data_IF_239345925815
#
_entry.id   IF_239345925815
#
_cell.length_a   1.000
_cell.length_b   1.000
_cell.length_c   1.000
_cell.angle_alpha   90.00
_cell.angle_beta   90.00
_cell.angle_gamma   90.00
#
_symmetry.space_group_name_H-M   'P 1'
#
loop_
_entity.id
_entity.type
_entity.pdbx_description
1 polymer ?
#
# COMPACT_ATOMS: atom_id res chain seq x y z
N UNK A 1 13.51 19.47 11.34
CA UNK A 1 12.84 18.18 11.53
C UNK A 1 13.83 17.71 10.61
N UNK A 2 14.08 16.07 11.20
CA UNK A 2 14.89 15.92 9.85
C UNK A 2 13.51 14.71 9.13
N UNK A 3 13.82 13.75 7.92
CA UNK A 3 12.71 12.87 7.70
C UNK A 3 13.58 11.89 7.10
N UNK A 4 13.08 10.96 7.36
CA UNK A 4 13.47 9.19 6.87
C UNK A 4 12.41 8.52 6.47
N UNK A 5 12.89 7.98 4.94
CA UNK A 5 12.01 7.16 4.36
C UNK A 5 12.12 5.64 5.07
N UNK A 6 11.66 4.94 5.74
CA UNK A 6 11.30 3.64 6.43
C UNK A 6 10.71 2.49 5.11
N UNK A 7 11.37 1.70 4.89
CA UNK A 7 10.50 0.41 4.07
C UNK A 7 10.68 -0.59 4.93
N UNK A 8 9.19 -1.07 4.80
CA UNK A 8 8.89 -2.65 5.50
C UNK A 8 8.79 -3.78 4.51
N UNK A 9 9.02 -5.03 4.74
CA UNK A 9 9.02 -5.70 3.75
C UNK A 9 9.21 -7.21 4.52
N UNK A 10 9.34 -8.37 3.46
CA UNK A 10 9.16 -9.87 3.49
C UNK A 10 10.59 -9.92 2.69
N UNK A 11 11.19 -10.60 3.64
CA UNK A 11 12.68 -11.20 2.66
C UNK A 11 12.36 -12.59 1.83
N UNK A 12 13.93 -12.58 0.96
CA UNK A 12 13.29 -13.76 0.03
C UNK A 12 13.69 -15.07 0.89
N UNK A 13 13.09 -16.15 -0.14
CA UNK A 13 13.19 -17.79 0.20
C UNK A 13 11.85 -18.30 1.13
N UNK A 14 12.50 -19.57 1.49
CA UNK A 14 11.83 -20.01 2.28
C UNK A 14 11.07 -19.38 3.72
N UNK A 15 11.35 -18.83 4.53
CA UNK A 15 11.39 -18.24 5.54
C UNK A 15 10.68 -16.84 5.13
N UNK A 16 9.75 -16.42 5.87
CA UNK A 16 9.09 -15.40 5.67
C UNK A 16 9.53 -13.87 6.93
N UNK A 17 10.65 -13.65 6.62
CA UNK A 17 11.18 -12.73 7.30
C UNK A 17 10.82 -11.42 7.26
N UNK A 18 10.24 -11.05 8.62
CA UNK A 18 9.83 -9.17 8.16
C UNK A 18 11.06 -8.28 8.63
N UNK A 19 11.38 -7.31 7.70
CA UNK A 19 12.74 -6.79 7.68
C UNK A 19 12.14 -5.08 7.67
N UNK A 20 12.84 -4.37 8.66
CA UNK A 20 12.62 -2.99 8.14
C UNK A 20 13.59 -2.15 7.76
N UNK A 21 14.06 -1.57 6.81
CA UNK A 21 15.07 -0.82 6.53
C UNK A 21 14.79 0.70 6.48
N UNK A 22 15.81 1.69 6.39
CA UNK A 22 15.85 3.35 6.99
C UNK A 22 16.71 3.84 5.74
N UNK A 23 16.28 4.71 5.04
CA UNK A 23 17.36 5.41 4.23
C UNK A 23 16.52 7.22 4.48
N UNK A 24 18.23 7.67 4.87
CA UNK A 24 18.19 8.81 5.16
C UNK A 24 18.61 10.13 4.64
N UNK A 25 18.26 10.07 3.32
CA UNK A 25 18.42 10.87 2.30
C UNK A 25 19.96 10.54 1.07
N UNK A 26 20.71 10.17 1.12
CA UNK A 26 21.92 9.63 0.83
C UNK A 26 21.83 8.11 1.09
N UNK A 27 21.72 7.51 2.09
CA UNK A 27 21.87 5.78 1.96
C UNK A 27 20.90 5.10 2.91
N UNK A 28 20.95 3.71 2.20
CA UNK A 28 20.16 3.25 3.19
C UNK A 28 20.83 2.20 4.00
N UNK A 29 20.13 2.58 5.39
CA UNK A 29 20.74 1.52 6.81
C UNK A 29 21.12 0.09 6.42
N UNK A 30 20.71 -0.67 5.50
CA UNK A 30 20.75 -2.37 5.44
C UNK A 30 19.44 -2.89 6.23
N UNK A 31 19.11 -4.01 6.03
CA UNK A 31 17.77 -4.78 6.42
C UNK A 31 18.17 -4.88 8.12
N UNK A 32 17.23 -4.58 8.84
CA UNK A 32 17.24 -5.05 10.14
C UNK A 32 15.76 -5.54 10.51
N UNK A 33 15.80 -7.20 11.45
CA UNK A 33 14.66 -7.71 11.38
C UNK A 33 13.70 -6.90 12.43
N UNK A 34 12.21 -7.10 11.68
CA UNK A 34 11.29 -6.29 13.01
C UNK A 34 11.23 -6.97 14.24
N UNK A 35 11.81 -5.74 15.42
CA UNK A 35 11.82 -6.10 17.00
C UNK A 35 10.68 -7.35 17.37
N UNK A 36 11.05 -8.20 17.88
CA UNK A 36 10.65 -9.35 18.50
C UNK A 36 9.39 -10.11 17.21
N UNK A 37 9.79 -10.03 16.13
CA UNK A 37 8.63 -10.69 15.01
C UNK A 37 10.03 -10.97 13.85
N UNK A 38 10.19 -12.24 14.05
CA UNK A 38 10.50 -12.61 12.40
C UNK A 38 9.74 -12.89 11.24
N UNK A 39 8.82 -12.59 11.21
CA UNK A 39 7.88 -13.61 10.32
C UNK A 39 6.55 -12.87 9.98
N UNK A 40 6.01 -12.73 8.58
CA UNK A 40 5.11 -11.35 7.91
C UNK A 40 4.43 -12.04 6.91
N UNK A 41 2.86 -12.81 6.81
CA UNK A 41 2.52 -13.39 5.64
C UNK A 41 2.50 -12.84 4.19
N UNK A 42 2.00 -11.69 4.52
CA UNK A 42 2.15 -10.96 2.98
C UNK A 42 2.43 -9.37 3.16
N UNK A 43 1.92 -8.43 2.35
CA UNK A 43 2.04 -7.14 2.30
C UNK A 43 1.79 -6.50 3.79
N UNK A 44 2.70 -5.65 4.41
CA UNK A 44 2.45 -4.90 5.39
C UNK A 44 1.88 -3.34 5.24
N UNK A 45 1.51 -2.84 6.17
CA UNK A 45 0.99 -1.30 5.75
C UNK A 45 1.72 -0.65 6.93
N UNK A 46 2.34 0.86 6.84
CA UNK A 46 2.93 1.71 7.25
C UNK A 46 2.05 3.29 7.62
N UNK A 47 2.37 3.82 8.66
CA UNK A 47 1.68 5.33 8.49
C UNK A 47 2.26 6.31 9.52
N UNK A 48 1.82 7.16 9.58
CA UNK A 48 2.68 8.33 10.92
C UNK A 48 1.38 8.96 10.74
N UNK A 49 0.88 8.51 12.81
CA UNK A 49 -0.22 9.56 13.05
C UNK A 49 0.60 9.55 14.68
N UNK A 50 -0.53 10.80 15.07
CA UNK A 50 -0.07 11.52 16.22
C UNK A 50 1.58 11.32 16.84
N UNK A 51 2.69 11.79 15.55
CA UNK A 51 3.90 12.02 15.80
C UNK A 51 4.48 10.58 15.88
N UNK A 52 3.49 9.65 15.42
CA UNK A 52 4.41 8.04 15.98
C UNK A 52 4.41 7.20 14.33
N UNK A 53 5.35 6.31 14.02
CA UNK A 53 5.18 5.43 13.18
C UNK A 53 4.63 4.60 13.14
N UNK A 54 3.34 3.62 12.91
CA UNK A 54 2.51 2.33 13.20
C UNK A 54 2.84 1.44 11.51
N UNK A 55 3.45 0.03 12.10
CA UNK A 55 3.26 -0.70 11.18
C UNK A 55 2.37 -1.96 12.01
N UNK A 56 1.37 -2.06 10.46
CA UNK A 56 0.29 -3.37 10.24
C UNK A 56 0.80 -4.16 9.72
N UNK A 57 0.85 -5.59 10.08
CA UNK A 57 1.62 -6.43 9.23
C UNK A 57 0.93 -7.97 9.54
N UNK A 58 0.26 -8.76 8.50
CA UNK A 58 -0.43 -10.08 8.65
C UNK A 58 0.33 -11.49 9.14
N UNK A 59 0.20 -12.15 10.49
CA UNK A 59 0.67 -13.21 10.04
C UNK A 59 -0.36 -14.63 10.74
N UNK A 60 -0.41 -15.59 9.50
CA UNK A 60 -1.31 -16.59 9.28
C UNK A 60 -3.03 -16.12 9.56
N UNK A 61 -3.29 -15.06 8.98
CA UNK A 61 -4.10 -14.44 8.85
C UNK A 61 -4.74 -13.37 9.62
N UNK A 62 -4.10 -13.32 10.87
CA UNK A 62 -4.47 -12.28 12.02
C UNK A 62 -3.49 -11.46 12.00
N UNK A 63 -3.68 -9.96 12.01
CA UNK A 63 -3.05 -8.47 12.05
C UNK A 63 -2.55 -8.00 13.19
N UNK A 64 -1.23 -7.89 12.90
CA UNK A 64 -0.67 -7.51 14.32
C UNK A 64 -0.33 -6.10 13.91
N UNK A 65 0.36 -5.25 15.09
CA UNK A 65 0.72 -3.59 14.81
C UNK A 65 2.11 -3.48 15.69
N UNK A 66 2.90 -2.79 15.63
CA UNK A 66 3.87 -2.46 16.23
C UNK A 66 3.99 -0.49 16.44
N UNK A 67 4.29 0.24 17.09
CA UNK A 67 4.31 1.76 16.94
C UNK A 67 6.07 2.18 17.40
N UNK A 68 6.22 2.99 16.37
CA UNK A 68 7.81 3.62 16.68
C UNK A 68 7.77 5.19 17.03
N UNK A 69 7.86 5.65 18.16
CA UNK A 69 7.84 6.80 18.40
C UNK A 69 9.33 7.35 18.01
N UNK A 70 9.97 7.11 17.20
CA UNK A 70 11.75 7.71 17.01
C UNK A 70 12.75 7.15 17.81
N UNK A 71 12.45 6.70 18.96
CA UNK A 71 13.67 5.80 19.56
C UNK A 71 13.70 4.38 19.45
N UNK A 72 12.05 3.80 20.14
CA UNK A 72 11.56 2.29 20.73
C UNK A 72 10.54 1.95 20.03
N UNK A 73 10.37 0.91 19.40
CA UNK A 73 9.61 -0.17 19.20
C UNK A 73 8.68 -0.16 20.46
N UNK A 74 7.40 -0.24 20.42
CA UNK A 74 6.19 -1.03 21.16
C UNK A 74 6.64 -2.56 21.40
N UNK A 75 6.05 -3.35 22.28
CA UNK A 75 5.52 -4.50 21.86
C UNK A 75 4.78 -4.66 20.61
N UNK A 76 4.72 -6.05 20.18
CA UNK A 76 3.67 -6.43 19.12
C UNK A 76 2.45 -6.42 19.87
N UNK A 77 1.35 -5.91 19.02
CA UNK A 77 0.02 -5.76 19.82
C UNK A 77 -0.99 -6.48 18.66
N UNK A 78 -1.53 -7.43 18.85
CA UNK A 78 -2.98 -7.68 17.99
C UNK A 78 -3.80 -7.02 17.58
N UNK A 79 -4.37 -6.65 16.19
CA UNK A 79 -5.48 -5.92 16.12
C UNK A 79 -6.76 -6.80 16.63
N UNK A 80 -7.73 -6.34 17.65
CA UNK A 80 -8.41 -7.19 17.99
C UNK A 80 -9.55 -7.34 17.53
N UNK A 81 -10.81 -8.13 17.32
CA UNK A 81 -11.93 -8.21 17.07
C UNK A 81 -12.37 -7.96 15.52
N UNK A 82 -11.41 -9.27 14.72
CA UNK A 82 -11.70 -8.86 12.93
C UNK A 82 -11.69 -10.42 12.72
N UNK A 83 -12.38 -10.98 11.53
CA UNK A 83 -12.00 -11.66 11.34
C UNK A 83 -10.34 -12.34 10.17
N UNK A 84 -9.37 -11.60 10.21
CA UNK A 84 -8.32 -11.60 9.64
C UNK A 84 -8.33 -11.20 8.59
N UNK A 85 -7.04 -11.13 8.09
CA UNK A 85 -6.64 -10.11 6.72
C UNK A 85 -5.82 -11.57 5.51
N UNK A 86 -6.84 -12.01 4.74
CA UNK A 86 -6.53 -12.51 3.42
C UNK A 86 -5.45 -12.43 2.49
N UNK A 87 -5.02 -11.16 2.27
CA UNK A 87 -4.16 -10.55 1.56
C UNK A 87 -2.98 -9.79 2.39
N UNK A 88 -2.43 -8.51 1.55
CA UNK A 88 -1.61 -7.45 2.38
C UNK A 88 -3.01 -6.79 3.14
N UNK A 89 -2.40 -5.64 3.61
CA UNK A 89 -3.43 -4.65 4.00
C UNK A 89 -2.77 -2.88 3.27
N UNK A 90 -3.66 -2.25 3.34
CA UNK A 90 -3.27 -0.76 3.55
C UNK A 90 -3.63 -0.28 4.83
N UNK A 91 -2.36 1.13 4.90
CA UNK A 91 -3.14 1.68 6.18
C UNK A 91 -3.17 3.80 5.61
N UNK A 92 -4.02 4.15 5.81
CA UNK A 92 -3.91 5.84 5.43
C UNK A 92 -4.72 6.42 7.16
N UNK A 93 -4.33 7.98 7.15
CA UNK A 93 -4.87 8.43 8.24
C UNK A 93 -5.66 9.11 7.13
N UNK A 94 -7.11 9.47 8.09
CA UNK A 94 -7.90 10.22 7.11
C UNK A 94 -9.35 10.62 8.49
N UNK A 95 -9.29 12.16 8.42
CA UNK A 95 -10.34 12.36 9.87
C UNK A 95 -10.18 12.12 10.76
N UNK A 96 -8.18 12.23 11.46
CA UNK A 96 -7.58 11.98 12.84
C UNK A 96 -7.97 10.28 13.16
N UNK A 97 -8.47 9.50 12.58
CA UNK A 97 -7.98 7.85 12.63
C UNK A 97 -7.08 7.35 11.20
N UNK A 98 -6.48 6.85 12.14
CA UNK A 98 -5.95 5.45 10.99
C UNK A 98 -7.18 4.52 10.50
N UNK A 99 -7.10 4.39 9.08
CA UNK A 99 -7.73 3.31 8.52
C UNK A 99 -7.31 2.40 7.93
N UNK A 100 -7.95 0.99 8.28
CA UNK A 100 -6.94 -0.27 7.70
C UNK A 100 -7.85 -0.81 6.82
N UNK A 101 -7.54 -0.88 5.62
CA UNK A 101 -8.26 -1.19 4.78
C UNK A 101 -7.77 -2.55 4.06
N UNK A 102 -8.34 -3.77 3.65
CA UNK A 102 -8.60 -5.11 3.67
C UNK A 102 -9.29 -6.01 3.20
N UNK A 103 -9.09 -7.49 2.68
CA UNK A 103 -10.31 -8.28 2.45
C UNK A 103 -9.70 -9.42 3.78
N UNK A 104 -11.20 -10.04 3.73
CA UNK A 104 -11.23 -11.60 4.65
C UNK A 104 -10.37 -12.32 4.54
N UNK A 105 -9.98 -13.21 4.66
CA UNK A 105 -9.67 -14.46 4.12
C UNK A 105 -10.82 -15.29 3.96
N UNK A 106 -10.42 -15.87 2.61
CA UNK A 106 -11.30 -16.44 1.46
C UNK A 106 -12.15 -15.71 0.96
N UNK A 107 -12.21 -14.34 1.30
CA UNK A 107 -13.78 -13.33 0.75
C UNK A 107 -12.52 -12.31 -0.09
N UNK A 108 -13.40 -11.72 -0.91
CA UNK A 108 -12.77 -10.59 -1.77
C UNK A 108 -13.85 -9.42 -1.37
N UNK A 109 -14.31 -8.80 -0.60
CA UNK A 109 -15.26 -7.80 -0.03
C UNK A 109 -13.60 -6.70 0.76
N UNK A 110 -14.31 -5.55 0.31
CA UNK A 110 -13.57 -4.63 0.52
C UNK A 110 -13.89 -3.92 2.42
N UNK A 111 -13.42 -4.45 3.57
CA UNK A 111 -13.38 -4.27 4.82
C UNK A 111 -12.24 -3.42 5.43
N UNK A 112 -13.42 -2.28 6.10
CA UNK A 112 -12.15 -1.54 6.86
C UNK A 112 -12.59 -1.63 8.23
N UNK A 113 -11.58 -1.31 8.72
CA UNK A 113 -11.56 -1.00 10.38
C UNK A 113 -10.62 0.42 10.87
N UNK A 114 -11.09 0.84 12.03
CA UNK A 114 -10.52 2.35 11.97
C UNK A 114 -9.69 2.38 13.46
N UNK A 115 -8.78 3.10 13.91
CA UNK A 115 -7.85 3.27 14.72
C UNK A 115 -7.77 4.72 14.99
N UNK A 116 -8.18 5.52 16.78
CA UNK A 116 -8.36 6.75 16.73
C UNK A 116 -7.26 7.07 17.80
N UNK A 117 -6.10 6.18 17.98
CA UNK A 117 -4.80 6.47 18.61
C UNK A 117 -5.03 5.78 20.48
N UNK A 118 -6.05 5.41 21.06
CA UNK A 118 -6.50 3.94 21.44
C UNK A 118 -7.41 3.29 21.83
N UNK A 119 -8.24 3.10 20.41
CA UNK A 119 -8.88 1.98 20.63
C UNK A 119 -9.38 1.88 18.87
N UNK A 120 -9.52 0.40 19.09
CA UNK A 120 -10.22 -0.05 17.44
C UNK A 120 -11.46 0.01 17.53
N UNK A 121 -12.18 0.50 16.50
CA UNK A 121 -13.75 0.71 16.11
C UNK A 121 -13.92 -0.95 15.12
N UNK A 122 -15.43 -0.78 15.09
CA UNK A 122 -15.51 -2.30 14.51
C UNK A 122 -15.47 -2.58 12.96
N UNK A 123 -14.77 -4.14 12.84
CA UNK A 123 -14.88 -4.44 11.10
C UNK A 123 -15.99 -4.19 10.58
N UNK A 124 -15.73 -3.25 9.46
CA UNK A 124 -16.72 -2.75 9.07
C UNK A 124 -16.72 -3.62 6.97
N UNK A 125 -17.81 -4.28 6.63
CA UNK A 125 -17.54 -4.32 5.12
C UNK A 125 -18.08 -3.07 4.34
N UNK A 126 -17.07 -2.55 3.21
CA UNK A 126 -17.81 -1.08 2.95
C UNK A 126 -18.98 -1.28 1.84
N UNK A 127 -19.12 -3.02 1.56
CA UNK A 127 -20.33 -3.43 0.58
C UNK A 127 -21.70 -2.99 0.98
N UNK A 128 -21.58 -3.10 2.56
CA UNK A 128 -22.98 -3.03 3.62
C UNK A 128 -23.18 -1.73 4.15
N UNK A 129 -22.57 -0.66 3.61
CA UNK A 129 -23.12 0.61 4.33
C UNK A 129 -23.93 1.17 3.49
N UNK A 130 -24.81 2.12 3.51
CA UNK A 130 -25.96 2.68 3.19
C UNK A 130 -25.68 3.16 1.78
N UNK A 131 -26.00 2.96 0.57
CA UNK A 131 -25.81 2.60 -0.65
C UNK A 131 -26.74 4.12 -1.42
N UNK A 132 -26.20 5.07 -2.12
CA UNK A 132 -26.50 5.08 -3.47
C UNK A 132 -26.05 4.23 -4.55
N UNK A 133 -24.72 3.78 -4.42
CA UNK A 133 -24.42 2.44 -5.03
C UNK A 133 -22.96 1.98 -4.12
N UNK A 134 -23.10 0.26 -4.29
CA UNK A 134 -22.45 -0.52 -3.37
C UNK A 134 -20.97 -0.46 -3.81
N UNK A 135 -19.79 -0.43 -3.30
CA UNK A 135 -18.92 -0.99 -3.68
C UNK A 135 -18.67 -2.05 -4.56
N UNK A 136 -18.97 -2.02 -5.83
CA UNK A 136 -19.41 -2.52 -6.81
C UNK A 136 -17.66 -3.84 -7.16
N UNK A 137 -16.86 -3.81 -6.52
CA UNK A 137 -15.84 -4.41 -6.88
C UNK A 137 -15.30 -5.07 -6.07
N UNK A 138 -15.00 -6.35 -5.59
CA UNK A 138 -14.41 -7.54 -4.91
C UNK A 138 -12.79 -7.17 -4.93
N UNK A 139 -12.00 -6.91 -4.12
CA UNK A 139 -10.96 -6.84 -3.60
C UNK A 139 -9.82 -8.07 -3.46
N UNK A 140 -9.13 -8.75 -4.58
CA UNK A 140 -8.47 -10.18 -4.52
C UNK A 140 -6.80 -9.74 -4.48
N UNK A 141 -6.15 -8.49 -4.09
CA UNK A 141 -5.17 -8.58 -3.55
C UNK A 141 -5.00 -7.05 -2.47
N UNK A 142 -3.63 -6.99 -2.33
CA UNK A 142 -3.27 -6.19 -1.21
C UNK A 142 -3.72 -4.39 -1.93
N UNK A 143 -4.90 -3.79 -1.27
CA UNK A 143 -5.39 -2.49 -1.47
C UNK A 143 -3.97 -1.23 -1.55
N UNK A 144 -4.85 -0.48 -2.28
CA UNK A 144 -3.75 0.76 -1.96
C UNK A 144 -4.77 1.92 -1.09
N UNK A 145 -3.65 2.83 -0.33
CA UNK A 145 -4.82 3.83 -0.07
C UNK A 145 -3.98 5.43 0.26
N UNK A 146 -4.62 6.21 -0.19
CA UNK A 146 -4.45 7.80 -0.15
C UNK A 146 -5.36 8.45 0.34
N UNK A 147 -5.25 9.60 1.45
CA UNK A 147 -5.97 10.72 1.25
C UNK A 147 -5.71 12.27 -0.05
N UNK A 148 -6.87 12.46 -0.23
CA UNK A 148 -6.21 13.88 -0.93
C UNK A 148 -7.38 14.59 -0.48
N UNK A 149 -7.54 16.29 -0.52
CA UNK A 149 -8.48 16.77 -0.26
C UNK A 149 -9.18 16.35 1.07
N UNK A 150 -10.40 16.26 0.91
CA UNK A 150 -11.69 15.54 1.94
C UNK A 150 -12.30 13.94 1.75
N UNK A 151 -11.20 13.54 0.95
CA UNK A 151 -11.68 11.73 0.24
C UNK A 151 -10.46 11.08 0.77
N UNK A 152 -10.63 10.01 1.61
CA UNK A 152 -10.26 8.56 1.24
C UNK A 152 -10.26 7.89 0.18
N UNK A 153 -9.72 7.74 -0.67
CA UNK A 153 -9.43 6.95 -1.79
C UNK A 153 -8.73 5.52 -1.70
N UNK A 154 -9.47 4.48 -2.06
CA UNK A 154 -8.97 3.19 -1.77
C UNK A 154 -8.47 1.92 -3.14
N UNK A 155 -8.03 2.09 -3.78
CA UNK A 155 -7.63 1.58 -5.11
C UNK A 155 -7.04 -0.17 -4.95
N UNK A 156 -7.88 -0.46 -6.19
CA UNK A 156 -7.91 -2.04 -5.86
C UNK A 156 -7.96 -3.12 -7.21
N UNK A 157 -7.90 -4.46 -7.15
CA UNK A 157 -8.25 -5.28 -8.07
C UNK A 157 -8.95 -5.99 -7.92
N UNK A 158 -10.34 -6.36 -8.91
CA UNK A 158 -11.17 -7.58 -8.96
C UNK A 158 -12.53 -7.12 -9.79
N UNK A 159 -13.52 -7.80 -8.95
CA UNK A 159 -14.74 -8.06 -10.44
C UNK A 159 -15.93 -7.18 -9.67
N UNK A 160 -15.88 -7.11 -10.47
CA UNK A 160 -17.30 -6.01 -10.56
C UNK A 160 -18.56 -6.28 -10.79
N UNK A 161 -19.84 -5.77 -10.34
CA UNK A 161 -21.25 -6.44 -10.04
C UNK A 161 -21.41 -6.74 -11.41
N UNK A 162 -20.98 -5.79 -12.44
CA UNK A 162 -20.95 -5.81 -13.68
C UNK A 162 -20.32 -7.20 -14.30
N UNK A 163 -18.97 -7.38 -14.10
CA UNK A 163 -18.39 -7.87 -14.74
C UNK A 163 -17.61 -9.26 -13.43
N UNK A 164 -18.60 -9.67 -12.88
CA UNK A 164 -18.41 -10.66 -12.15
C UNK A 164 -17.02 -11.58 -12.21
N UNK A 165 -16.23 -12.08 -13.45
CA UNK A 165 -15.33 -12.92 -13.85
C UNK A 165 -14.28 -12.02 -14.11
N UNK A 166 -14.07 -10.48 -14.42
CA UNK A 166 -12.71 -10.23 -14.51
C UNK A 166 -12.08 -9.29 -13.73
N UNK A 167 -11.23 -10.68 -13.08
CA UNK A 167 -10.38 -10.43 -11.68
C UNK A 167 -9.13 -9.59 -11.93
N UNK A 168 -9.39 -8.74 -13.30
CA UNK A 168 -8.17 -8.13 -13.48
C UNK A 168 -8.39 -6.72 -13.56
N UNK A 169 -10.08 -6.82 -13.47
CA UNK A 169 -10.57 -5.12 -13.02
C UNK A 169 -9.56 -4.16 -12.52
N UNK A 170 -9.16 -3.07 -12.89
CA UNK A 170 -9.08 -1.97 -11.99
C UNK A 170 -9.97 -0.59 -11.13
N UNK A 171 -10.13 -0.85 -9.88
CA UNK A 171 -11.33 0.32 -9.46
C UNK A 171 -10.57 0.77 -8.49
N UNK A 172 -11.09 2.13 -8.11
CA UNK A 172 -11.02 2.63 -7.18
C UNK A 172 -12.55 3.02 -6.30
N UNK A 173 -12.46 3.13 -4.77
CA UNK A 173 -13.12 3.61 -3.81
C UNK A 173 -12.98 4.89 -3.26
N UNK A 174 -13.95 5.45 -3.38
CA UNK A 174 -14.02 6.92 -2.24
C UNK A 174 -14.64 6.77 -1.21
N UNK A 175 -14.74 7.81 -0.35
CA UNK A 175 -15.03 7.58 0.81
C UNK A 175 -15.12 9.34 2.00
N UNK A 176 -15.90 9.68 2.07
CA UNK A 176 -16.07 11.65 2.22
C UNK A 176 -16.75 11.27 3.80
N UNK A 177 -16.41 10.74 4.66
CA UNK A 177 -16.65 10.20 5.88
C UNK A 177 -18.48 9.55 5.75
N UNK A 178 -19.65 10.20 4.88
CA UNK A 178 -20.52 9.53 5.32
C UNK A 178 -20.80 8.34 4.52
N UNK A 179 -20.55 7.81 3.16
CA UNK A 179 -20.62 7.47 2.19
C UNK A 179 -19.54 6.33 1.28
N UNK A 180 -19.33 5.50 1.03
CA UNK A 180 -18.17 4.84 0.26
C UNK A 180 -19.07 4.93 -1.27
N UNK A 181 -17.84 4.85 -1.98
CA UNK A 181 -18.60 4.62 -3.48
C UNK A 181 -17.21 4.32 -4.72
N UNK A 182 -18.00 3.19 -5.31
CA UNK A 182 -16.63 2.64 -6.16
C UNK A 182 -16.81 3.14 -7.46
N UNK A 183 -15.82 3.42 -8.45
CA UNK A 183 -15.73 3.46 -9.99
C UNK A 183 -14.80 2.22 -10.27
N UNK A 184 -15.22 2.36 -11.83
CA UNK A 184 -13.59 1.78 -12.43
C UNK A 184 -12.64 2.47 -12.77
N UNK A 185 -11.66 2.31 -13.08
CA UNK A 185 -10.72 3.39 -13.17
C UNK A 185 -11.04 3.31 -15.07
N UNK A 186 -10.74 4.12 -15.45
CA UNK A 186 -11.00 4.27 -17.34
C UNK A 186 -9.58 4.04 -17.77
N UNK A 187 -9.43 3.56 -19.33
CA UNK A 187 -7.96 3.79 -19.66
C UNK A 187 -7.35 2.66 -19.49
N UNK A 188 -7.49 1.60 -18.91
CA UNK A 188 -6.55 0.88 -17.99
C UNK A 188 -7.21 -0.31 -18.70
N UNK A 189 -6.05 -1.82 -19.45
CA UNK A 189 -6.37 -3.02 -19.35
C UNK A 189 -6.38 -3.73 -18.12
N UNK A 190 -6.85 -3.21 -17.06
CA UNK A 190 -6.41 -3.52 -16.00
C UNK A 190 -5.25 -3.92 -15.30
N UNK A 191 -5.48 -4.71 -14.28
CA UNK A 191 -4.23 -5.07 -13.16
C UNK A 191 -3.77 -6.74 -13.37
N UNK A 192 -2.44 -7.34 -13.02
CA UNK A 192 -1.88 -8.67 -12.52
C UNK A 192 -2.11 -8.62 -11.48
N UNK A 193 -1.58 -7.48 -10.50
CA UNK A 193 -1.61 -7.56 -8.47
C UNK A 193 -2.32 -6.18 -8.40
N UNK A 194 -2.26 -5.75 -6.70
CA UNK A 194 -2.66 -5.02 -5.96
C UNK A 194 -1.52 -3.89 -6.75
N UNK A 195 -2.26 -2.86 -6.64
CA UNK A 195 -1.50 -1.13 -7.05
C UNK A 195 -0.55 -1.04 -5.47
N UNK A 196 -0.34 -0.18 -6.24
CA UNK A 196 0.52 0.94 -5.20
C UNK A 196 0.16 2.66 -5.13
N UNK A 197 -0.16 3.44 -4.36
CA UNK A 197 -0.72 4.69 -4.22
C UNK A 197 0.19 5.72 -3.41
N UNK A 198 0.39 6.82 -4.02
CA UNK A 198 1.14 7.89 -3.59
C UNK A 198 0.92 9.24 -4.26
N UNK A 199 -0.09 10.23 -2.78
CA UNK A 199 -0.06 11.38 -3.46
C UNK A 199 0.75 12.79 -3.38
N UNK A 200 1.33 13.24 -4.49
CA UNK A 200 2.37 13.89 -5.18
C UNK A 200 2.25 15.22 -6.23
N UNK A 201 2.28 16.49 -5.26
CA UNK A 201 1.82 17.87 -6.30
C UNK A 201 0.28 17.54 -6.29
N UNK A 202 -0.32 18.33 -7.12
CA UNK A 202 -1.77 17.62 -7.52
C UNK A 202 -2.46 16.62 -8.70
N UNK A 203 -1.53 15.43 -7.87
CA UNK A 203 -1.85 14.11 -8.32
C UNK A 203 -2.04 13.20 -7.44
N UNK A 204 -2.57 12.54 -7.30
CA UNK A 204 -2.34 10.76 -6.80
C UNK A 204 -1.92 9.58 -7.65
N UNK A 205 -0.77 8.83 -7.90
CA UNK A 205 -0.16 8.54 -8.50
C UNK A 205 -0.22 7.52 -8.00
N UNK A 206 -0.67 6.10 -9.13
CA UNK A 206 -0.79 4.72 -9.32
C UNK A 206 0.66 3.89 -9.87
N UNK A 207 1.17 3.23 -9.09
CA UNK A 207 1.84 2.03 -9.92
C UNK A 207 1.29 0.58 -9.66
N UNK A 208 1.27 0.20 -10.81
CA UNK A 208 0.66 -1.46 -10.97
C UNK A 208 1.25 -2.16 -12.42
N UNK A 209 0.92 -3.40 -12.35
CA UNK A 209 1.51 -4.03 -13.37
C UNK A 209 0.27 -4.17 -13.71
N UNK A 210 0.47 -4.03 -15.25
CA UNK A 210 -0.68 -4.38 -16.35
C UNK A 210 -1.16 -6.30 -16.48
N UNK A 211 -2.11 -6.72 -16.78
CA UNK A 211 -2.27 -8.09 -17.29
C UNK A 211 -1.10 -8.79 -17.93
N UNK A 212 -0.08 -8.39 -18.58
CA UNK A 212 0.39 -8.99 -19.18
C UNK A 212 1.92 -8.98 -18.41
N UNK A 213 2.10 -8.36 -16.94
CA UNK A 213 3.03 -7.89 -16.24
C UNK A 213 4.28 -6.85 -16.49
N UNK A 214 3.80 -5.92 -17.09
CA UNK A 214 4.62 -4.98 -17.80
C UNK A 214 4.88 -3.40 -16.53
N UNK A 215 5.54 -3.28 -16.25
CA UNK A 215 5.17 -2.25 -14.86
C UNK A 215 4.87 -0.89 -15.32
N UNK A 216 3.84 -0.25 -14.96
CA UNK A 216 3.21 1.10 -15.33
C UNK A 216 2.80 1.98 -14.13
N UNK A 217 2.72 3.04 -14.96
CA UNK A 217 2.02 4.43 -13.87
C UNK A 217 1.25 5.13 -14.70
N UNK A 218 0.33 5.73 -14.15
CA UNK A 218 -1.04 7.20 -13.80
C UNK A 218 -1.13 7.71 -13.05
N UNK A 219 -1.93 8.69 -13.43
CA UNK A 219 -1.94 9.78 -12.13
C UNK A 219 -3.40 10.32 -12.56
N UNK A 220 -3.74 10.89 -11.35
CA UNK A 220 -5.46 10.76 -10.98
C UNK A 220 -5.53 12.28 -10.28
N UNK A 221 -6.62 13.02 -10.68
CA UNK A 221 -6.51 14.42 -10.09
C UNK A 221 -7.38 14.48 -8.80
N UNK A 222 -8.49 13.30 -8.61
CA UNK A 222 -9.34 13.11 -7.56
C UNK A 222 -10.60 13.52 -7.97
N UNK A 223 -10.63 14.24 -8.61
CA UNK A 223 -11.88 14.65 -9.16
C UNK A 223 -12.60 14.07 -10.39
N UNK A 224 -12.05 13.71 -11.41
CA UNK A 224 -12.54 12.81 -12.36
C UNK A 224 -11.63 12.73 -13.76
N UNK A 225 -10.45 13.34 -13.73
CA UNK A 225 -9.49 13.26 -14.63
C UNK A 225 -8.45 12.06 -14.52
N UNK A 226 -8.04 11.22 -15.91
CA UNK A 226 -6.69 10.47 -15.61
C UNK A 226 -6.01 10.66 -16.71
N UNK A 227 -4.69 10.10 -16.15
CA UNK A 227 -3.78 10.42 -17.21
C UNK A 227 -3.87 9.13 -17.78
N UNK A 228 -3.46 9.04 -18.79
CA UNK A 228 -2.48 7.87 -19.58
C UNK A 228 -2.01 6.89 -19.28
N UNK A 229 -2.11 5.21 -19.03
CA UNK A 229 -1.19 4.30 -18.46
C UNK A 229 0.38 4.32 -19.30
N UNK A 230 1.34 5.05 -18.37
CA UNK A 230 2.48 5.04 -18.80
C UNK A 230 3.81 4.22 -18.32
N UNK A 231 4.30 3.39 -19.33
CA UNK A 231 5.31 2.10 -19.08
C UNK A 231 5.89 2.68 -18.28
N UNK A 232 6.74 2.49 -16.70
CA UNK A 232 7.89 2.51 -16.11
C UNK A 232 9.28 2.28 -17.07
N UNK A 233 10.01 3.74 -17.36
CA UNK A 233 11.05 3.49 -18.34
C UNK A 233 12.15 2.45 -17.47
N UNK A 234 12.61 1.93 -18.25
CA UNK A 234 14.01 1.09 -18.40
C UNK A 234 13.72 -0.01 -16.78
N UNK A 235 12.74 -0.08 -16.58
CA UNK A 235 12.47 -1.61 -15.42
C UNK A 235 11.86 -2.66 -16.27
N UNK A 236 12.48 -4.05 -16.08
CA UNK A 236 12.61 -5.48 -16.53
C UNK A 236 10.93 -5.84 -16.18
N UNK A 237 10.50 -5.49 -15.11
CA UNK A 237 9.43 -6.12 -14.83
C UNK A 237 8.99 -5.51 -13.05
N UNK A 238 7.71 -4.98 -12.42
CA UNK A 238 7.75 -5.42 -10.71
C UNK A 238 6.82 -6.69 -10.85
N UNK A 239 7.54 -7.51 -9.38
CA UNK A 239 6.94 -9.03 -8.97
C UNK A 239 6.40 -9.00 -7.93
N UNK A 240 5.77 -7.94 -7.54
CA UNK A 240 4.88 -7.61 -6.30
C UNK A 240 3.78 -6.55 -6.39
N UNK A 241 3.65 -5.86 -5.43
CA UNK A 241 2.88 -5.00 -5.36
C UNK A 241 3.86 -3.28 -5.37
N UNK A 242 3.66 -2.55 -5.77
CA UNK A 242 4.76 -1.27 -5.41
C UNK A 242 4.51 -0.28 -4.47
N UNK A 243 5.35 0.01 -3.76
CA UNK A 243 5.68 1.48 -2.75
C UNK A 243 5.70 2.75 -3.05
N UNK A 244 5.03 3.58 -3.98
CA UNK A 244 5.51 4.82 -3.92
C UNK A 244 5.32 4.93 -2.75
N UNK A 245 6.26 6.67 -2.85
CA UNK A 245 6.35 7.13 -1.36
C UNK A 245 6.95 8.34 -1.62
N UNK A 246 6.67 9.86 -0.91
CA UNK A 246 7.24 11.20 -1.06
C UNK A 246 8.26 11.18 -0.08
N UNK A 247 9.35 11.41 -0.70
CA UNK A 247 10.50 11.63 0.61
C UNK A 247 11.27 12.79 -0.24
N UNK A 248 11.30 13.85 0.97
CA UNK A 248 12.05 15.32 -0.07
C UNK A 248 11.47 15.73 -1.52
N UNK A 249 10.41 16.48 -1.31
CA UNK A 249 9.83 16.34 -2.39
C UNK A 249 10.45 15.51 -3.71
N UNK A 250 10.71 13.96 -3.71
CA UNK A 250 10.53 13.62 -4.52
C UNK A 250 10.25 11.90 -4.51
N UNK A 251 9.30 11.78 -5.57
CA UNK A 251 8.58 9.90 -5.55
C UNK A 251 9.27 9.26 -5.48
N UNK A 252 9.70 8.59 -4.71
CA UNK A 252 10.55 7.19 -4.59
C UNK A 252 9.56 6.35 -5.03
N UNK A 253 10.10 5.30 -5.64
CA UNK A 253 9.04 3.93 -6.24
C UNK A 253 9.41 2.90 -5.75
N UNK A 254 9.36 2.40 -4.42
CA UNK A 254 10.27 0.83 -4.14
C UNK A 254 9.24 -0.61 -4.34
N UNK A 255 10.29 -1.38 -5.38
CA UNK A 255 9.28 -2.79 -6.07
C UNK A 255 10.25 -3.76 -6.13
N UNK A 256 9.69 -5.08 -6.55
CA UNK A 256 10.32 -5.63 -6.39
C UNK A 256 10.87 -6.18 -7.59
N UNK A 257 11.96 -6.64 -7.75
CA UNK A 257 12.59 -7.18 -9.15
C UNK A 257 12.56 -8.59 -9.66
N UNK A 258 12.90 -9.27 -10.68
CA UNK A 258 12.60 -10.40 -11.64
C UNK A 258 12.78 -11.04 -10.48
N UNK A 259 14.33 -11.19 -9.95
CA UNK A 259 15.06 -12.74 -9.18
C UNK A 259 15.19 -12.07 -7.37
N UNK A 260 13.44 -11.35 -6.97
CA UNK A 260 12.86 -10.78 -5.81
C UNK A 260 13.87 -10.10 -5.53
N UNK A 261 15.11 -9.11 -6.55
CA UNK A 261 15.71 -8.23 -5.77
C UNK A 261 14.30 -6.79 -5.17
N UNK A 262 15.55 -6.18 -4.35
CA UNK A 262 14.77 -5.02 -3.94
C UNK A 262 14.95 -3.95 -4.44
N UNK A 263 14.12 -3.06 -5.37
CA UNK A 263 15.06 -2.28 -6.20
C UNK A 263 14.08 -0.45 -5.58
N UNK A 264 15.06 0.41 -6.60
CA UNK A 264 13.87 1.70 -6.10
C UNK A 264 14.46 2.73 -6.96
N UNK A 265 13.63 3.29 -7.62
CA UNK A 265 13.62 4.43 -8.43
C UNK A 265 13.09 5.62 -7.74
N UNK A 266 13.33 7.04 -8.45
CA UNK A 266 12.62 8.55 -8.17
C UNK A 266 12.10 8.61 -9.69
N UNK A 267 11.69 9.57 -9.08
CA UNK A 267 10.79 10.50 -10.57
C UNK A 267 10.35 11.63 -9.94
N UNK A 268 10.33 12.81 -10.41
CA UNK A 268 9.30 13.93 -10.41
C UNK A 268 8.09 14.31 -10.54
N UNK A 269 7.55 12.88 -11.03
CA UNK A 269 6.11 12.57 -11.52
C UNK A 269 6.06 12.64 -12.88
N UNK A 270 7.15 12.73 -13.50
CA UNK A 270 7.09 13.07 -15.09
C UNK A 270 8.08 11.85 -16.19
N UNK A 271 8.51 12.41 -17.62
CA UNK A 271 9.16 12.11 -17.59
C UNK A 271 10.98 11.67 -17.24
N UNK A 272 11.47 12.57 -15.79
CA UNK A 272 12.58 12.57 -15.39
C UNK A 272 12.56 11.52 -14.40
N UNK A 273 13.52 10.32 -14.93
CA UNK A 273 13.41 8.84 -14.18
C UNK A 273 15.20 8.49 -13.97
N UNK A 274 15.14 8.17 -12.57
CA UNK A 274 16.47 7.12 -12.29
C UNK A 274 16.59 6.22 -13.05
N UNK A 275 17.14 5.61 -13.30
CA UNK A 275 17.68 4.32 -13.96
C UNK A 275 16.97 2.92 -12.10
N UNK A 276 17.29 1.90 -12.50
CA UNK A 276 16.67 0.69 -11.18
C UNK A 276 18.15 0.93 -10.13
N UNK A 277 18.21 1.24 -8.80
CA UNK A 277 18.88 0.85 -8.01
C UNK A 277 18.54 -0.24 -7.02
N UNK A 278 19.64 -0.94 -7.02
CA UNK A 278 19.44 -1.81 -5.33
C UNK A 278 19.35 -1.24 -4.06
N UNK A 279 18.24 -1.73 -3.08
CA UNK A 279 18.54 -1.15 -1.83
C UNK A 279 19.84 -2.05 -1.66
N UNK A 280 20.82 -1.40 -1.00
CA UNK A 280 21.97 -2.91 -0.60
C UNK A 280 21.76 -3.10 0.61
N UNK A 281 22.19 -4.14 1.21
CA UNK A 281 22.19 -5.36 2.40
C UNK A 281 20.93 -5.63 2.93
N UNK A 282 20.03 -6.10 1.46
CA UNK A 282 18.92 -6.30 1.96
C UNK A 282 18.69 -8.07 1.34
N UNK A 283 17.98 -8.52 1.94
CA UNK A 283 17.32 -9.85 1.86
C UNK A 283 16.46 -10.06 0.55
N UNK A 284 16.16 -8.97 -0.09
CA UNK A 284 15.45 -9.01 -1.14
C UNK A 284 14.00 -8.86 -0.67
N UNK A 285 12.62 -8.98 -1.38
CA UNK A 285 11.40 -9.06 -2.23
C UNK A 285 10.84 -10.37 -1.84
N UNK A 286 9.67 -10.82 -1.31
CA UNK A 286 9.08 -11.91 -1.43
C UNK A 286 7.71 -11.79 -1.68
N UNK A 287 7.60 -10.07 -1.75
CA UNK A 287 5.71 -9.64 -1.94
C UNK A 287 6.12 -8.18 -2.35
N UNK A 288 5.10 -7.07 -2.08
CA UNK A 288 5.39 -5.62 -2.20
C UNK A 288 5.31 -5.76 -0.47
N UNK A 289 6.67 -4.34 -0.48
CA UNK A 289 6.90 -4.12 0.34
C UNK A 289 5.68 -2.55 1.13
N UNK A 290 5.71 -1.99 1.97
CA UNK A 290 5.38 -0.76 2.83
C UNK A 290 6.36 0.45 2.94
N UNK A 291 5.96 1.59 2.02
CA UNK A 291 7.09 2.76 2.57
C UNK A 291 6.34 3.75 2.97
N UNK A 292 6.70 4.31 3.95
CA UNK A 292 6.33 5.86 4.31
C UNK A 292 8.02 6.87 4.95
N UNK A 293 7.33 8.05 4.85
CA UNK A 293 8.34 9.36 5.36
C UNK A 293 7.81 9.26 6.98
N UNK A 294 8.99 9.08 7.57
CA UNK A 294 9.10 10.12 9.18
C UNK A 294 10.18 10.42 9.69
N UNK A 295 9.24 12.03 10.23
CA UNK A 295 9.98 12.79 10.51
C UNK A 295 10.30 13.06 12.24
N UNK A 296 11.39 13.45 12.89
CA UNK A 296 12.03 13.34 14.26
C UNK A 296 12.20 14.91 14.44
#
# INVERSE_FOLDING_TARGET
MKSWLFSLHKGVGNSPQFFTNVFNGEAWSGDVPMPGNTWISNTPAAVVFNTNLYVFYPINQSLYYRVYDGELWTAAAQVPNMAGVGGGVAAAVYDGLIYLLYSNPGQSDLMYKTYNGTSFGPEINTSGTNHLISVAYQNVDTPAAVVRGDTLYVFGRGPGYSEPGNMNRFWYATFDRSTWRSNPVAGTEGLSNGPGAASYKDWIYLFFNDPTGLFFFKRFDGIGSWGADRQVPDTPGNFGNAAPVVFNDTLYVLHQGPDGQFLYKTTDGEDNWTSDTAVPNTAGLSCGPAAVTFSL
#
